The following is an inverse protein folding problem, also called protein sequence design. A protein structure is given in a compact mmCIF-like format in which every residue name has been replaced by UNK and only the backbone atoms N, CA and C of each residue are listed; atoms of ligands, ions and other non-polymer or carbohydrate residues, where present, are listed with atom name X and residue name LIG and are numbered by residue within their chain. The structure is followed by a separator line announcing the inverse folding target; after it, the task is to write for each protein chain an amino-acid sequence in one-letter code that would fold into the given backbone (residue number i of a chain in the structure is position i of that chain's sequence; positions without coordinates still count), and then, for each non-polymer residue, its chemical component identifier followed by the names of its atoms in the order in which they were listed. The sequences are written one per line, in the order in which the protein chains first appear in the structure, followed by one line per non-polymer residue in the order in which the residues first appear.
data_IF_060206042264
#
_entry.id   IF_060206042264
#
_cell.length_a   1.000
_cell.length_b   1.000
_cell.length_c   1.000
_cell.angle_alpha   90.00
_cell.angle_beta   90.00
_cell.angle_gamma   90.00
#
_symmetry.space_group_name_H-M   'P 1'
#
loop_
_entity.id
_entity.type
_entity.pdbx_description
1 polymer ?
#
# COMPACT_ATOMS: atom_id res chain seq x y z
N UNK A 1 41.36 -58.17 -36.87
CA UNK A 1 42.42 -58.26 -35.62
C UNK A 1 42.87 -57.71 -34.72
N UNK A 2 43.02 -58.18 -33.72
CA UNK A 2 41.71 -58.22 -32.17
C UNK A 2 42.00 -57.34 -31.10
N UNK A 3 40.86 -57.35 -30.34
CA UNK A 3 40.95 -57.45 -28.79
C UNK A 3 42.07 -57.19 -28.14
N UNK A 4 41.27 -55.48 -27.35
CA UNK A 4 42.28 -55.29 -26.00
C UNK A 4 40.74 -54.55 -25.44
N UNK A 5 39.92 -55.73 -24.90
CA UNK A 5 39.02 -55.52 -23.96
C UNK A 5 39.25 -56.22 -22.73
N UNK A 6 40.32 -55.74 -21.91
CA UNK A 6 40.31 -56.65 -20.90
C UNK A 6 41.66 -56.08 -19.74
N UNK A 7 40.96 -54.71 -19.57
CA UNK A 7 42.11 -54.03 -18.54
C UNK A 7 40.90 -53.91 -17.18
N UNK A 8 41.54 -54.12 -16.19
CA UNK A 8 40.08 -53.53 -15.22
C UNK A 8 40.64 -52.15 -14.60
N UNK A 9 39.49 -51.61 -14.20
CA UNK A 9 39.66 -50.25 -13.79
C UNK A 9 40.56 -50.36 -12.63
N UNK A 10 41.50 -49.72 -12.53
CA UNK A 10 42.20 -49.65 -10.71
C UNK A 10 41.62 -48.29 -9.53
N UNK A 11 40.41 -49.33 -8.77
CA UNK A 11 40.01 -48.20 -7.67
C UNK A 11 40.56 -47.46 -7.04
N UNK A 12 40.70 -45.58 -7.35
CA UNK A 12 41.03 -44.88 -6.82
C UNK A 12 40.97 -45.00 -5.42
N UNK A 13 41.75 -45.13 -4.70
CA UNK A 13 41.84 -45.14 -3.20
C UNK A 13 41.93 -44.00 -2.39
N UNK A 14 40.44 -43.85 -2.12
CA UNK A 14 40.47 -42.72 -0.58
C UNK A 14 41.22 -42.44 0.22
N UNK A 15 41.93 -41.56 0.41
CA UNK A 15 42.99 -40.81 0.99
C UNK A 15 42.01 -40.63 2.22
N UNK A 16 42.36 -41.55 3.22
CA UNK A 16 41.50 -40.41 4.94
C UNK A 16 42.34 -39.45 5.19
N UNK A 17 41.69 -38.55 5.39
CA UNK A 17 42.15 -37.35 5.99
C UNK A 17 42.09 -37.44 7.46
N UNK A 18 43.07 -37.23 7.94
CA UNK A 18 43.40 -37.11 9.22
C UNK A 18 42.94 -36.11 9.95
N UNK A 19 42.03 -36.13 10.96
CA UNK A 19 41.08 -34.96 11.85
C UNK A 19 41.84 -33.92 12.26
N UNK A 20 40.64 -32.97 11.17
CA UNK A 20 41.10 -31.74 11.55
C UNK A 20 41.00 -30.53 13.24
N UNK A 21 42.00 -30.56 14.21
CA UNK A 21 41.95 -30.21 15.11
C UNK A 21 41.84 -28.99 15.29
N UNK A 22 39.95 -28.72 15.91
CA UNK A 22 39.66 -26.76 15.84
C UNK A 22 40.38 -25.94 16.27
N UNK A 23 41.65 -25.30 15.53
CA UNK A 23 41.83 -23.89 15.71
C UNK A 23 41.13 -23.03 16.26
N UNK A 24 40.48 -22.89 17.43
CA UNK A 24 39.91 -21.50 18.32
C UNK A 24 40.39 -20.82 18.03
N UNK A 25 40.09 -19.69 17.53
CA UNK A 25 40.83 -18.40 16.88
C UNK A 25 41.14 -17.45 18.20
N UNK A 26 41.81 -16.64 18.60
CA UNK A 26 41.34 -15.70 19.96
C UNK A 26 40.08 -14.70 19.72
N UNK A 27 39.17 -14.51 18.51
CA UNK A 27 38.35 -13.87 18.32
C UNK A 27 37.19 -14.57 18.59
N UNK A 28 37.02 -16.05 18.60
CA UNK A 28 35.96 -16.87 18.70
C UNK A 28 35.68 -16.67 20.30
N UNK A 29 36.70 -16.90 20.97
CA UNK A 29 36.93 -17.36 22.54
C UNK A 29 36.19 -15.95 23.10
N UNK A 30 36.54 -14.47 22.59
CA UNK A 30 36.04 -12.99 22.81
C UNK A 30 34.53 -12.95 22.47
N UNK A 31 34.51 -13.37 21.16
CA UNK A 31 32.65 -13.64 20.95
C UNK A 31 31.69 -14.72 22.47
N UNK A 32 32.15 -15.78 22.67
CA UNK A 32 31.55 -16.81 23.20
C UNK A 32 31.71 -15.79 24.84
N UNK A 33 32.80 -14.76 25.65
CA UNK A 33 32.73 -14.21 26.91
C UNK A 33 32.12 -13.25 26.52
N UNK A 34 31.62 -12.22 25.57
CA UNK A 34 30.61 -11.25 25.04
C UNK A 34 29.27 -11.92 25.87
N UNK A 35 28.96 -13.14 24.48
CA UNK A 35 27.41 -13.51 25.16
C UNK A 35 26.85 -13.72 26.12
N UNK A 36 28.27 -14.05 26.89
CA UNK A 36 27.81 -15.18 28.24
C UNK A 36 28.09 -13.75 29.08
N UNK A 37 28.58 -12.50 29.14
CA UNK A 37 28.48 -11.27 30.02
C UNK A 37 27.13 -10.62 29.76
N UNK A 38 26.81 -11.02 28.58
CA UNK A 38 25.52 -9.77 28.33
C UNK A 38 23.98 -10.84 28.73
N UNK A 39 24.58 -12.38 28.75
CA UNK A 39 23.48 -13.18 29.30
C UNK A 39 23.14 -13.30 31.17
N UNK A 40 24.64 -13.42 31.25
CA UNK A 40 24.31 -12.94 32.92
C UNK A 40 23.91 -11.38 33.37
N UNK A 41 24.42 -10.49 32.59
CA UNK A 41 23.66 -9.06 33.31
C UNK A 41 22.16 -9.43 32.75
N UNK A 42 21.92 -9.56 31.80
CA UNK A 42 19.81 -9.90 31.85
C UNK A 42 20.19 -10.92 33.11
N UNK A 43 19.95 -11.59 33.66
CA UNK A 43 19.91 -12.57 34.38
C UNK A 43 19.55 -12.12 35.91
N UNK A 44 20.60 -11.13 36.04
CA UNK A 44 21.10 -9.75 37.27
C UNK A 44 20.18 -9.09 37.32
N UNK A 45 20.04 -8.29 36.19
CA UNK A 45 18.55 -7.89 36.19
C UNK A 45 17.58 -7.94 36.43
N UNK A 46 17.04 -9.12 36.08
CA UNK A 46 15.59 -9.87 36.40
C UNK A 46 15.69 -10.53 37.96
N UNK A 47 16.97 -10.53 38.80
CA UNK A 47 17.26 -11.36 40.03
C UNK A 47 16.86 -10.17 40.87
N UNK A 48 17.21 -8.74 40.64
CA UNK A 48 17.67 -7.94 41.60
C UNK A 48 16.43 -6.93 41.81
N UNK A 49 14.74 -7.33 42.96
CA UNK A 49 14.04 -6.31 43.55
C UNK A 49 14.54 -5.32 44.04
N UNK A 50 14.60 -4.37 42.99
CA UNK A 50 15.62 -3.11 43.23
C UNK A 50 14.92 -1.77 42.94
N UNK A 51 13.73 -1.34 43.57
CA UNK A 51 12.95 0.15 43.54
C UNK A 51 12.16 0.46 42.77
N UNK A 52 11.15 0.46 42.10
CA UNK A 52 10.62 1.18 41.23
C UNK A 52 9.71 2.00 42.58
N UNK A 53 10.00 2.78 42.83
CA UNK A 53 9.81 4.32 43.58
C UNK A 53 8.61 4.55 42.68
N UNK A 54 7.38 4.55 43.58
CA UNK A 54 6.04 5.05 43.69
C UNK A 54 5.87 6.21 42.73
N UNK A 55 5.24 6.22 41.70
CA UNK A 55 4.86 7.31 40.73
C UNK A 55 3.75 8.14 41.82
N UNK A 56 4.10 9.32 42.21
CA UNK A 56 3.00 10.49 43.04
C UNK A 56 1.95 9.97 42.34
N UNK A 57 0.80 10.10 43.70
CA UNK A 57 -0.66 9.76 43.24
C UNK A 57 -0.91 11.83 43.32
N UNK A 58 -2.20 11.25 42.19
CA UNK A 58 -2.52 12.83 41.55
C UNK A 58 -3.78 13.66 42.68
N UNK A 59 -3.85 14.59 42.80
CA UNK A 59 -4.73 15.56 43.91
C UNK A 59 -6.01 15.07 43.58
N UNK A 60 -6.92 14.06 44.71
CA UNK A 60 -8.33 14.06 44.50
C UNK A 60 -8.71 15.61 44.68
N UNK A 61 -9.55 16.09 43.67
CA UNK A 61 -10.50 16.95 43.65
C UNK A 61 -11.82 16.38 44.50
N UNK A 62 -12.28 16.91 45.37
CA UNK A 62 -13.42 16.94 46.28
C UNK A 62 -14.31 17.65 45.38
N UNK A 63 -15.52 16.78 45.39
CA UNK A 63 -16.99 17.27 44.97
C UNK A 63 -17.62 18.05 46.07
N UNK A 64 -17.55 19.42 46.74
CA UNK A 64 -18.28 20.07 46.62
C UNK A 64 -19.81 20.58 46.52
N UNK A 65 -20.92 19.65 47.15
CA UNK A 65 -22.32 19.74 46.80
C UNK A 65 -22.89 21.08 47.63
N UNK A 66 -23.08 21.57 46.67
CA UNK A 66 -23.95 22.59 46.58
C UNK A 66 -25.73 22.99 46.53
N UNK A 67 -26.68 22.89 47.22
CA UNK A 67 -28.06 22.89 46.74
C UNK A 67 -28.02 24.23 46.18
N UNK A 68 -28.92 24.15 45.25
CA UNK A 68 -29.86 25.41 44.93
C UNK A 68 -30.28 26.42 45.81
N UNK A 69 -30.65 27.62 46.06
CA UNK A 69 -31.16 28.37 46.52
C UNK A 69 -31.85 29.08 45.87
N UNK A 70 -33.49 28.87 46.37
CA UNK A 70 -34.84 29.29 45.71
C UNK A 70 -34.86 30.82 46.12
N UNK A 71 -34.82 32.06 45.56
CA UNK A 71 -35.91 33.06 45.50
C UNK A 71 -35.40 34.25 45.01
N UNK A 72 -36.04 34.85 43.97
CA UNK A 72 -36.21 36.29 43.92
C UNK A 72 -37.71 36.33 42.82
N UNK A 73 -38.54 36.92 43.35
CA UNK A 73 -39.75 37.29 42.93
C UNK A 73 -39.31 38.77 42.21
N UNK A 74 -39.89 38.98 40.92
CA UNK A 74 -39.82 40.00 40.14
C UNK A 74 -40.56 40.75 38.96
N UNK A 75 -41.90 40.66 38.78
CA UNK A 75 -42.98 41.68 38.63
C UNK A 75 -42.96 41.80 36.97
N UNK A 76 -44.10 41.80 36.34
CA UNK A 76 -44.18 41.74 34.81
C UNK A 76 -44.62 42.80 34.34
N UNK A 77 -43.64 43.42 33.55
CA UNK A 77 -43.85 44.46 32.51
C UNK A 77 -44.91 43.68 31.30
N UNK A 78 -46.38 44.17 31.23
CA UNK A 78 -47.17 44.77 30.21
C UNK A 78 -46.51 45.97 29.15
N UNK A 79 -46.42 45.43 27.65
CA UNK A 79 -46.11 46.28 27.09
C UNK A 79 -46.02 46.10 26.00
N UNK A 80 -46.79 45.95 24.66
CA UNK A 80 -46.26 46.65 23.25
C UNK A 80 -46.15 45.09 22.04
N UNK A 81 -47.55 44.83 21.60
CA UNK A 81 -47.23 44.02 20.22
C UNK A 81 -46.55 44.97 19.22
N UNK A 82 -46.19 44.46 18.24
CA UNK A 82 -45.22 44.88 17.33
C UNK A 82 -45.04 43.42 16.51
N UNK A 83 -45.97 43.29 15.49
CA UNK A 83 -45.31 42.22 14.86
C UNK A 83 -44.05 42.00 13.85
N UNK A 84 -43.13 41.27 14.74
CA UNK A 84 -41.91 40.91 14.03
C UNK A 84 -41.80 40.61 12.88
N UNK A 85 -40.96 41.01 11.76
CA UNK A 85 -40.95 40.49 10.34
C UNK A 85 -39.82 39.17 10.60
N UNK A 86 -40.51 38.05 9.61
CA UNK A 86 -39.47 37.20 9.92
C UNK A 86 -38.43 37.11 9.89
N UNK A 87 -37.41 37.19 10.24
CA UNK A 87 -35.93 37.21 10.32
C UNK A 87 -36.01 35.90 9.58
N UNK A 88 -35.05 36.15 8.05
CA UNK A 88 -34.44 34.87 7.14
C UNK A 88 -33.31 34.28 7.99
N UNK A 89 -33.71 33.34 8.89
CA UNK A 89 -32.93 32.21 9.06
C UNK A 89 -31.94 31.70 8.36
N UNK A 90 -30.85 31.21 8.20
CA UNK A 90 -30.24 30.30 7.28
C UNK A 90 -30.26 29.02 7.32
N UNK A 91 -31.18 28.72 8.14
CA UNK A 91 -31.37 27.35 8.09
C UNK A 91 -31.97 26.35 6.67
N UNK A 92 -31.57 25.48 6.21
CA UNK A 92 -32.18 25.15 5.16
C UNK A 92 -33.50 23.95 5.23
N UNK A 93 -34.04 24.04 6.19
CA UNK A 93 -35.60 23.51 6.82
C UNK A 93 -36.55 24.90 7.21
N UNK A 94 -37.70 24.49 6.34
CA UNK A 94 -39.12 24.78 6.18
C UNK A 94 -39.36 24.54 8.15
N UNK A 95 -40.02 25.25 8.93
CA UNK A 95 -40.69 24.68 10.28
C UNK A 95 -41.71 25.38 10.45
N UNK A 96 -42.58 24.21 9.91
CA UNK A 96 -43.99 24.42 10.85
C UNK A 96 -44.22 24.42 12.14
N UNK A 97 -44.50 25.35 13.10
CA UNK A 97 -45.36 25.22 13.97
C UNK A 97 -46.87 25.06 14.89
N UNK A 98 -47.31 24.13 15.12
CA UNK A 98 -48.72 23.91 15.26
C UNK A 98 -48.90 24.18 16.71
N UNK A 99 -49.43 24.60 17.45
CA UNK A 99 -50.07 24.23 19.23
C UNK A 99 -51.30 23.52 18.78
N UNK A 100 -51.10 22.52 19.13
CA UNK A 100 -52.36 21.08 19.25
C UNK A 100 -53.24 21.74 20.64
N UNK A 101 -54.23 21.49 21.15
CA UNK A 101 -55.55 21.76 21.94
C UNK A 101 -55.34 21.60 23.22
N UNK A 102 -53.90 20.31 23.68
CA UNK A 102 -53.34 20.33 24.82
C UNK A 102 -52.63 21.31 25.19
N UNK A 103 -52.31 22.59 24.25
CA UNK A 103 -51.07 23.00 25.08
C UNK A 103 -49.70 23.11 24.40
N UNK A 104 -49.46 21.75 24.23
CA UNK A 104 -48.29 21.59 23.17
C UNK A 104 -47.88 21.92 21.97
N UNK A 105 -46.88 22.56 21.65
CA UNK A 105 -46.52 23.08 20.67
C UNK A 105 -45.50 21.99 19.74
N UNK A 106 -45.95 21.55 18.76
CA UNK A 106 -45.01 20.67 17.80
C UNK A 106 -44.62 21.31 16.63
N UNK A 107 -43.19 21.35 16.88
CA UNK A 107 -42.65 21.97 15.07
C UNK A 107 -42.39 20.62 14.60
N UNK A 108 -42.52 20.96 13.34
CA UNK A 108 -42.39 19.60 12.23
C UNK A 108 -40.89 20.44 11.19
N UNK A 109 -40.01 19.87 10.97
CA UNK A 109 -39.03 20.17 9.87
C UNK A 109 -39.11 19.36 8.92
N UNK A 110 -39.54 20.32 7.66
CA UNK A 110 -39.40 19.34 6.36
C UNK A 110 -37.88 20.43 5.67
N UNK A 111 -37.61 19.18 4.77
CA UNK A 111 -36.82 20.03 3.87
C UNK A 111 -37.61 20.88 2.94
N UNK A 112 -36.53 22.06 2.63
CA UNK A 112 -36.98 23.22 1.77
C UNK A 112 -36.87 22.80 0.38
N UNK A 113 -38.34 22.60 -0.18
CA UNK A 113 -37.73 22.01 -1.80
C UNK A 113 -36.96 23.46 -2.41
N UNK A 114 -35.52 22.87 -2.80
CA UNK A 114 -34.71 23.85 -3.80
C UNK A 114 -35.66 24.25 -5.35
N UNK A 115 -35.92 25.10 -4.97
CA UNK A 115 -36.43 25.49 -6.57
C UNK A 115 -34.81 26.52 -7.13
N UNK A 116 -34.57 25.71 -8.00
CA UNK A 116 -33.28 25.81 -8.38
C UNK A 116 -32.24 24.95 -9.12
N UNK A 117 -31.48 24.86 -10.04
CA UNK A 117 -30.47 23.89 -10.22
C UNK A 117 -29.75 24.18 -9.18
N UNK A 118 -29.84 23.19 -8.07
CA UNK A 118 -28.65 22.98 -7.34
C UNK A 118 -27.42 23.09 -7.83
N UNK A 119 -25.88 22.80 -7.11
CA UNK A 119 -25.04 22.36 -7.63
C UNK A 119 -24.75 21.39 -8.31
N UNK A 120 -24.92 20.85 -9.83
CA UNK A 120 -24.34 19.93 -10.60
C UNK A 120 -24.09 19.67 -9.71
N UNK A 121 -24.09 18.18 -9.26
CA UNK A 121 -22.86 17.22 -8.85
C UNK A 121 -22.28 16.76 -9.86
N UNK A 122 -20.96 17.70 -10.10
CA UNK A 122 -20.17 17.07 -11.40
C UNK A 122 -19.93 15.67 -10.41
N UNK A 123 -20.35 14.47 -11.02
CA UNK A 123 -19.88 13.32 -10.55
C UNK A 123 -18.61 13.41 -12.12
N UNK A 124 -17.49 13.63 -11.10
CA UNK A 124 -16.44 13.56 -11.28
C UNK A 124 -16.07 12.58 -12.19
N UNK A 125 -15.61 12.04 -13.25
CA UNK A 125 -15.80 11.66 -14.23
C UNK A 125 -14.75 10.10 -13.05
N UNK A 126 -16.09 8.79 -13.15
CA UNK A 126 -15.10 7.76 -11.59
C UNK A 126 -14.08 7.33 -13.07
N UNK A 127 -12.86 7.61 -13.14
CA UNK A 127 -12.14 6.23 -13.42
C UNK A 127 -12.27 5.29 -12.73
N UNK A 128 -12.49 4.01 -13.96
CA UNK A 128 -12.49 2.66 -12.92
C UNK A 128 -13.47 2.16 -13.65
N UNK A 129 -13.19 0.85 -13.47
CA UNK A 129 -14.03 -0.24 -14.52
C UNK A 129 -15.11 -0.62 -13.41
N UNK A 130 -16.52 -0.88 -13.80
CA UNK A 130 -17.71 -1.68 -13.51
C UNK A 130 -17.60 -2.55 -12.42
N UNK A 131 -17.37 -2.44 -10.88
CA UNK A 131 -16.89 -3.42 -10.07
C UNK A 131 -17.66 -5.09 -10.58
N UNK A 132 -18.70 -5.03 -11.49
CA UNK A 132 -19.35 -6.26 -12.31
C UNK A 132 -18.42 -7.22 -13.39
N UNK A 133 -17.75 -6.12 -13.92
CA UNK A 133 -16.79 -6.35 -14.74
C UNK A 133 -15.10 -6.46 -14.36
N UNK A 134 -15.02 -6.29 -13.27
CA UNK A 134 -13.61 -5.83 -12.96
C UNK A 134 -12.75 -6.91 -13.41
N UNK A 135 -13.07 -8.06 -13.64
CA UNK A 135 -12.53 -9.01 -13.31
C UNK A 135 -12.08 -9.37 -15.12
N UNK A 136 -13.19 -8.83 -16.24
CA UNK A 136 -13.04 -8.98 -17.44
C UNK A 136 -12.25 -7.78 -18.17
N UNK A 137 -10.84 -8.57 -19.00
CA UNK A 137 -10.30 -7.70 -20.00
C UNK A 137 -11.05 -6.57 -20.52
N UNK A 138 -10.62 -4.97 -20.82
CA UNK A 138 -11.51 -4.67 -21.80
C UNK A 138 -10.49 -4.72 -23.15
N UNK A 139 -10.75 -5.30 -24.09
CA UNK A 139 -10.11 -5.97 -24.86
C UNK A 139 -9.75 -4.94 -26.23
N UNK A 140 -10.20 -3.46 -25.94
CA UNK A 140 -9.63 -2.06 -26.57
C UNK A 140 -8.58 -1.75 -25.97
N UNK A 141 -8.11 -2.51 -24.52
CA UNK A 141 -6.70 -2.27 -23.79
C UNK A 141 -5.57 -2.54 -23.84
N UNK A 142 -5.46 -3.74 -25.21
CA UNK A 142 -5.00 -4.90 -25.39
C UNK A 142 -4.77 -5.32 -26.59
N UNK A 143 -3.15 -5.39 -26.84
CA UNK A 143 -3.06 -5.94 -28.26
C UNK A 143 -2.43 -7.65 -28.24
N UNK A 144 -2.46 -8.17 -28.88
CA UNK A 144 -2.24 -9.82 -29.18
C UNK A 144 -0.35 -9.63 -29.56
N UNK A 145 0.34 -10.51 -28.58
CA UNK A 145 1.91 -10.59 -29.33
C UNK A 145 2.52 -11.53 -29.29
N UNK A 146 3.54 -11.76 -29.89
CA UNK A 146 4.14 -13.40 -29.46
C UNK A 146 4.42 -13.50 -28.19
N UNK A 147 4.40 -12.41 -26.90
CA UNK A 147 4.57 -12.19 -25.59
C UNK A 147 2.99 -12.73 -25.26
N UNK A 148 2.41 -12.80 -25.57
CA UNK A 148 0.74 -12.91 -24.92
C UNK A 148 -0.22 -11.46 -25.18
N UNK A 149 -1.10 -10.89 -24.83
CA UNK A 149 -1.95 -10.04 -24.84
C UNK A 149 -0.87 -8.63 -23.72
N UNK A 150 -0.61 -7.60 -24.75
CA UNK A 150 0.03 -6.72 -23.88
C UNK A 150 -0.73 -5.46 -23.75
N UNK A 151 -1.02 -4.95 -22.37
CA UNK A 151 -1.79 -3.38 -22.55
C UNK A 151 -1.40 -2.62 -23.49
N UNK A 152 -2.32 -1.83 -24.21
CA UNK A 152 -2.38 -0.39 -25.02
C UNK A 152 -2.99 0.48 -24.42
N UNK A 153 -2.50 1.93 -24.79
CA UNK A 153 -3.55 2.83 -24.70
C UNK A 153 -5.01 2.83 -26.06
N UNK A 154 -6.32 2.50 -25.73
CA UNK A 154 -7.32 2.39 -26.44
C UNK A 154 -7.30 3.88 -27.86
N UNK A 155 -7.78 2.96 -28.83
CA UNK A 155 -8.15 4.60 -29.97
C UNK A 155 -8.84 5.65 -29.54
N UNK A 156 -9.73 5.95 -28.57
CA UNK A 156 -10.14 6.91 -27.83
C UNK A 156 -8.78 7.36 -26.61
N UNK A 157 -8.02 7.08 -27.22
CA UNK A 157 -6.65 7.68 -25.30
C UNK A 157 -7.03 7.01 -23.98
N UNK A 158 -7.98 6.30 -23.98
CA UNK A 158 -7.92 5.50 -22.45
C UNK A 158 -7.14 4.81 -22.12
N UNK A 159 -6.07 4.92 -21.22
CA UNK A 159 -5.27 4.07 -20.71
C UNK A 159 -5.41 2.75 -19.69
N UNK A 160 -4.69 1.87 -19.67
CA UNK A 160 -4.65 0.75 -18.58
C UNK A 160 -4.52 1.64 -17.56
N UNK A 161 -4.23 2.32 -16.97
CA UNK A 161 -3.65 2.71 -15.58
C UNK A 161 -5.20 3.73 -14.89
N UNK A 162 -6.01 4.24 -16.01
CA UNK A 162 -7.17 4.53 -15.73
C UNK A 162 -8.64 4.01 -15.94
N UNK A 163 -8.45 2.63 -16.67
CA UNK A 163 -9.73 2.00 -16.65
C UNK A 163 -9.64 0.93 -15.49
N UNK A 164 -8.23 0.53 -14.98
CA UNK A 164 -8.25 -0.39 -13.99
C UNK A 164 -7.96 0.18 -12.50
N UNK A 165 -7.93 1.73 -12.50
CA UNK A 165 -7.60 2.37 -11.20
C UNK A 165 -9.08 1.98 -10.00
N UNK A 166 -8.81 1.99 -8.71
CA UNK A 166 -9.93 1.78 -7.70
C UNK A 166 -10.62 3.21 -7.73
N UNK A 167 -12.12 3.21 -8.09
CA UNK A 167 -12.35 4.62 -7.41
C UNK A 167 -12.31 4.71 -6.23
N UNK A 168 -12.09 5.98 -5.50
CA UNK A 168 -11.44 6.71 -4.54
C UNK A 168 -12.52 7.87 -4.35
N UNK A 169 -12.91 8.25 -3.19
CA UNK A 169 -13.72 9.33 -2.71
C UNK A 169 -13.67 10.99 -3.28
N UNK A 170 -12.63 11.44 -3.63
CA UNK A 170 -12.27 12.58 -4.42
C UNK A 170 -12.32 13.58 -3.07
N UNK A 171 -12.17 13.58 -2.03
CA UNK A 171 -11.97 14.21 -0.76
C UNK A 171 -11.03 15.10 -0.91
N UNK A 172 -10.26 15.61 -0.38
CA UNK A 172 -9.66 16.79 0.08
C UNK A 172 -9.07 15.90 1.27
N UNK A 173 -7.77 15.41 1.62
CA UNK A 173 -7.42 14.80 3.04
C UNK A 173 -6.28 13.79 2.77
N UNK A 174 -5.92 13.32 3.72
CA UNK A 174 -4.84 12.63 4.47
C UNK A 174 -5.07 11.26 3.43
N UNK A 175 -4.22 10.88 2.72
CA UNK A 175 -4.39 9.54 1.71
C UNK A 175 -3.20 8.97 2.04
N UNK A 176 -3.36 7.41 1.93
CA UNK A 176 -2.36 6.43 2.17
C UNK A 176 -2.55 5.67 0.98
N UNK A 177 -1.86 5.02 0.47
CA UNK A 177 -1.79 3.79 -0.84
C UNK A 177 -0.93 2.22 0.05
N UNK A 178 -1.55 1.45 0.08
CA UNK A 178 -0.69 0.35 0.74
C UNK A 178 -0.59 -0.75 -0.03
N UNK A 179 0.43 -0.95 -0.72
CA UNK A 179 1.18 -2.03 -1.69
C UNK A 179 1.69 -3.40 -1.04
N UNK A 180 0.71 -4.04 -1.48
CA UNK A 180 0.91 -6.04 -0.59
C UNK A 180 1.46 -6.27 -2.09
N UNK A 181 2.94 -7.03 -2.13
CA UNK A 181 3.45 -7.34 -3.33
C UNK A 181 3.86 -9.03 -2.72
N UNK A 182 4.71 -9.99 -3.64
CA UNK A 182 4.65 -11.39 -3.80
C UNK A 182 3.00 -12.27 -4.20
N UNK A 183 2.86 -11.38 -4.10
CA UNK A 183 1.50 -12.55 -4.59
C UNK A 183 1.54 -13.18 -5.95
N UNK A 184 1.20 -14.85 -5.72
CA UNK A 184 1.48 -15.64 -6.81
C UNK A 184 2.71 -16.40 -6.67
N UNK A 185 2.82 -16.24 -5.37
CA UNK A 185 4.25 -16.81 -5.09
C UNK A 185 4.12 -18.22 -4.18
N UNK A 186 3.01 -17.95 -3.43
CA UNK A 186 2.64 -19.06 -2.56
C UNK A 186 0.78 -18.70 -2.13
N UNK A 187 0.65 -19.86 -2.90
CA UNK A 187 -1.06 -19.95 -2.81
C UNK A 187 -1.67 -19.65 -1.69
N UNK A 188 -1.59 -19.93 -0.60
CA UNK A 188 -2.30 -19.91 0.36
C UNK A 188 -2.05 -18.18 1.06
N UNK A 189 -1.14 -17.31 0.94
CA UNK A 189 0.00 -16.26 1.18
C UNK A 189 -1.09 -15.29 0.31
N UNK A 190 -1.55 -15.70 -0.96
CA UNK A 190 -1.91 -15.28 -1.86
C UNK A 190 -3.66 -15.03 -1.94
N UNK A 191 -3.83 -16.34 -1.63
CA UNK A 191 -5.91 -16.23 -1.25
C UNK A 191 -5.86 -15.37 0.08
N UNK A 192 -4.98 -15.95 1.13
CA UNK A 192 -5.07 -14.91 2.33
C UNK A 192 -5.12 -13.38 2.37
N UNK A 193 -3.91 -12.76 0.82
CA UNK A 193 -4.18 -11.32 0.85
C UNK A 193 -5.34 -10.52 0.25
N UNK A 194 -6.14 -11.61 -0.83
CA UNK A 194 -6.99 -11.15 -1.11
C UNK A 194 -8.35 -11.29 -0.50
N UNK A 195 -8.58 -12.45 0.17
CA UNK A 195 -9.80 -12.40 1.26
C UNK A 195 -9.66 -11.06 2.65
N UNK A 196 -8.43 -11.19 3.00
CA UNK A 196 -8.19 -10.58 4.49
C UNK A 196 -7.76 -9.06 4.41
N UNK A 197 -7.47 -8.76 3.36
CA UNK A 197 -6.61 -7.45 3.31
C UNK A 197 -8.04 -6.58 2.69
N UNK A 198 -8.35 -5.49 2.89
CA UNK A 198 -9.28 -4.40 2.18
C UNK A 198 -9.19 -4.03 1.08
N UNK A 199 -10.33 -3.47 0.04
CA UNK A 199 -10.08 -3.87 -1.04
C UNK A 199 -9.53 -2.48 -1.20
N UNK A 200 -9.08 -1.51 -0.88
CA UNK A 200 -8.27 -0.26 -0.97
C UNK A 200 -6.82 -0.70 -1.17
N UNK A 201 -6.19 -1.34 -0.84
CA UNK A 201 -4.63 -2.10 -0.31
C UNK A 201 -4.90 -2.64 -2.18
N UNK A 202 -3.65 -2.38 -2.79
CA UNK A 202 -2.88 -2.16 -4.26
C UNK A 202 -2.48 -3.73 -3.81
N UNK A 203 -2.75 -4.72 -4.75
CA UNK A 203 -2.02 -6.04 -4.72
C UNK A 203 -0.84 -6.00 -5.95
N UNK A 204 0.13 -6.50 -5.77
CA UNK A 204 1.40 -6.43 -6.91
C UNK A 204 1.65 -8.14 -6.82
N UNK A 205 1.23 -8.31 -7.79
CA UNK A 205 1.56 -10.21 -8.48
C UNK A 205 2.72 -10.13 -9.15
N UNK A 206 3.92 -10.83 -8.20
CA UNK A 206 4.97 -11.14 -9.07
C UNK A 206 5.19 -11.92 -10.27
N UNK A 207 5.88 -11.57 -11.42
CA UNK A 207 5.90 -12.17 -12.41
C UNK A 207 5.88 -13.24 -12.75
N UNK A 208 6.92 -13.68 -12.05
CA UNK A 208 7.20 -15.32 -11.37
C UNK A 208 6.48 -16.09 -11.28
N UNK A 209 5.51 -15.72 -10.18
CA UNK A 209 4.47 -16.28 -10.23
C UNK A 209 3.34 -17.10 -10.58
N UNK A 210 2.71 -18.14 -9.92
CA UNK A 210 1.45 -19.75 -10.56
C UNK A 210 0.28 -19.00 -10.65
N UNK A 211 -0.50 -19.46 -11.52
CA UNK A 211 -2.09 -18.72 -11.79
C UNK A 211 -2.25 -17.72 -11.22
N UNK A 212 -1.44 -17.33 -12.16
CA UNK A 212 -1.60 -15.56 -11.72
C UNK A 212 -2.88 -14.62 -12.62
N UNK A 213 -2.90 -15.46 -13.74
CA UNK A 213 -4.76 -15.21 -14.18
C UNK A 213 -5.28 -15.19 -12.96
N UNK A 214 -5.71 -16.32 -12.69
CA UNK A 214 -7.21 -16.52 -11.90
C UNK A 214 -6.75 -15.85 -10.94
N UNK A 215 -5.48 -15.58 -9.90
CA UNK A 215 -5.64 -14.67 -8.89
C UNK A 215 -5.66 -12.98 -9.00
N UNK A 216 -5.49 -12.60 -9.88
CA UNK A 216 -5.59 -11.40 -10.58
C UNK A 216 -7.27 -11.15 -10.72
N UNK A 217 -7.82 -12.27 -11.08
CA UNK A 217 -9.70 -12.37 -11.66
C UNK A 217 -10.29 -12.26 -10.44
N UNK A 218 -9.54 -12.84 -9.18
CA UNK A 218 -9.92 -12.96 -8.13
C UNK A 218 -10.28 -11.39 -7.30
N UNK A 219 -8.77 -11.07 -7.30
CA UNK A 219 -8.54 -9.93 -6.39
C UNK A 219 -8.69 -8.72 -7.19
N UNK A 220 -9.62 -9.07 -8.61
CA UNK A 220 -10.30 -7.54 -9.41
C UNK A 220 -11.81 -7.69 -8.79
N UNK A 221 -12.43 -9.24 -8.16
CA UNK A 221 -13.50 -9.52 -7.97
C UNK A 221 -13.90 -8.74 -6.99
N UNK A 222 -12.82 -9.17 -5.53
CA UNK A 222 -12.85 -8.42 -4.49
C UNK A 222 -13.14 -6.88 -4.63
N UNK A 223 -12.18 -6.59 -5.96
CA UNK A 223 -12.55 -4.70 -5.42
C UNK A 223 -10.80 -4.07 -5.59
N UNK A 224 -9.70 -5.20 -5.53
CA UNK A 224 -8.13 -4.25 -5.82
C UNK A 224 -7.76 -3.93 -6.43
N UNK A 225 -7.35 -3.13 -6.89
CA UNK A 225 -6.19 -2.52 -8.00
C UNK A 225 -5.38 -3.29 -7.79
N UNK A 226 -4.71 -3.67 -9.17
CA UNK A 226 -3.66 -4.89 -9.01
C UNK A 226 -2.26 -3.58 -9.99
N UNK A 227 -0.75 -4.46 -9.64
CA UNK A 227 -0.16 -4.34 -10.22
C UNK A 227 1.34 -5.21 -10.62
N UNK A 228 1.79 -5.37 -11.87
CA UNK A 228 2.94 -6.28 -12.11
C UNK A 228 3.91 -6.14 -11.51
N UNK A 229 4.16 -7.06 -10.98
CA UNK A 229 6.13 -6.50 -10.21
C UNK A 229 6.87 -7.11 -11.13
N UNK A 230 8.07 -6.83 -11.22
CA UNK A 230 9.25 -7.55 -12.22
C UNK A 230 10.32 -7.22 -12.03
N UNK A 231 10.86 -8.45 -11.73
CA UNK A 231 12.31 -8.54 -11.46
C UNK A 231 13.11 -7.49 -12.15
N UNK A 232 13.88 -6.83 -11.56
CA UNK A 232 15.02 -6.13 -11.77
C UNK A 232 16.47 -6.72 -11.60
N UNK A 233 17.52 -6.49 -11.78
CA UNK A 233 19.03 -6.81 -11.42
C UNK A 233 19.23 -5.65 -9.98
N UNK A 234 19.45 -6.61 -9.17
CA UNK A 234 19.81 -6.20 -7.77
C UNK A 234 21.69 -6.06 -7.42
N UNK A 235 22.12 -4.96 -6.54
CA UNK A 235 23.62 -5.31 -6.57
C UNK A 235 24.37 -6.49 -6.49
N UNK A 236 23.60 -7.11 -5.97
CA UNK A 236 23.98 -8.89 -5.49
C UNK A 236 23.74 -10.07 -6.50
N UNK A 237 23.50 -9.37 -7.73
CA UNK A 237 22.92 -10.65 -8.91
C UNK A 237 24.58 -10.74 -9.43
N UNK A 238 24.32 -12.16 -9.62
CA UNK A 238 23.68 -13.28 -9.11
C UNK A 238 23.36 -14.44 -8.37
N UNK A 239 23.67 -13.44 -7.74
CA UNK A 239 24.35 -14.31 -6.06
C UNK A 239 22.97 -14.23 -5.20
N UNK A 240 22.35 -12.68 -5.30
CA UNK A 240 20.99 -12.78 -5.74
C UNK A 240 20.50 -12.39 -6.59
N UNK A 241 19.41 -13.46 -6.94
CA UNK A 241 18.53 -13.62 -8.13
C UNK A 241 17.13 -13.31 -7.92
N UNK A 242 16.62 -12.65 -8.72
CA UNK A 242 15.12 -12.32 -8.21
C UNK A 242 14.36 -12.72 -9.11
N UNK A 243 14.33 -13.75 -10.09
CA UNK A 243 14.09 -14.52 -11.08
C UNK A 243 14.26 -14.99 -12.14
N UNK A 244 13.82 -15.73 -12.95
CA UNK A 244 13.66 -15.72 -14.61
C UNK A 244 13.17 -14.19 -15.24
N UNK A 245 13.37 -13.84 -16.11
CA UNK A 245 12.97 -12.56 -17.13
C UNK A 245 13.96 -11.33 -16.21
N UNK A 246 14.35 -11.47 -15.20
CA UNK A 246 15.52 -10.11 -14.57
C UNK A 246 15.88 -9.23 -15.36
N UNK A 247 15.11 -7.91 -15.29
CA UNK A 247 16.03 -7.14 -16.07
C UNK A 247 17.39 -6.95 -15.97
N UNK A 248 18.72 -6.69 -17.18
CA UNK A 248 20.00 -6.48 -16.38
C UNK A 248 20.74 -5.34 -17.07
N UNK A 249 21.44 -4.68 -16.14
CA UNK A 249 21.85 -3.52 -17.14
C UNK A 249 23.12 -3.95 -18.08
N UNK A 250 23.93 -4.75 -18.18
CA UNK A 250 25.03 -5.80 -18.97
C UNK A 250 23.99 -5.77 -20.18
N UNK A 251 22.59 -6.03 -20.15
CA UNK A 251 22.00 -6.29 -21.41
C UNK A 251 21.27 -5.54 -22.22
N UNK A 252 21.06 -5.90 -24.12
CA UNK A 252 21.10 -5.01 -24.77
C UNK A 252 19.44 -4.62 -24.43
N UNK A 253 19.09 -3.30 -24.49
CA UNK A 253 17.84 -2.81 -24.64
C UNK A 253 16.53 -3.63 -25.10
N UNK A 254 17.20 -4.20 -26.29
CA UNK A 254 15.96 -4.99 -26.80
C UNK A 254 15.43 -6.33 -26.06
N UNK A 255 16.36 -6.54 -25.55
CA UNK A 255 16.40 -8.46 -24.61
C UNK A 255 15.71 -7.83 -23.12
N UNK A 256 15.75 -6.87 -22.54
CA UNK A 256 15.19 -6.07 -21.43
C UNK A 256 14.19 -5.60 -22.16
N UNK A 257 13.26 -5.47 -22.80
CA UNK A 257 11.97 -5.48 -23.18
C UNK A 257 11.44 -6.57 -23.75
N UNK A 258 12.10 -7.63 -23.99
CA UNK A 258 11.22 -8.71 -24.74
C UNK A 258 11.36 -9.89 -23.01
N UNK A 259 11.73 -9.53 -22.24
CA UNK A 259 11.86 -9.79 -20.73
C UNK A 259 10.55 -8.85 -19.99
N UNK A 260 10.45 -7.96 -20.58
CA UNK A 260 9.20 -6.81 -19.74
C UNK A 260 8.03 -7.44 -20.36
N UNK A 261 7.79 -7.30 -21.61
CA UNK A 261 6.78 -8.06 -22.28
C UNK A 261 6.43 -9.25 -22.50
N UNK A 262 7.55 -10.54 -21.43
CA UNK A 262 7.09 -11.62 -21.21
C UNK A 262 6.51 -11.56 -19.53
N UNK A 263 6.85 -10.55 -18.98
CA UNK A 263 6.19 -10.58 -17.31
C UNK A 263 4.84 -9.88 -17.93
N UNK A 264 4.78 -8.73 -18.67
CA UNK A 264 3.38 -7.88 -19.37
C UNK A 264 2.20 -9.26 -19.73
N UNK A 265 2.99 -10.25 -20.23
CA UNK A 265 1.32 -11.01 -20.96
C UNK A 265 1.48 -11.69 -19.80
N UNK A 266 1.27 -12.22 -18.67
CA UNK A 266 0.98 -12.82 -17.69
C UNK A 266 -0.25 -12.86 -17.11
N UNK A 267 -0.82 -11.62 -17.40
CA UNK A 267 -2.06 -10.97 -16.66
C UNK A 267 -2.63 -9.73 -17.11
N UNK A 268 -3.74 -9.50 -17.35
CA UNK A 268 -4.14 -8.47 -18.10
C UNK A 268 -4.48 -7.23 -17.06
N UNK A 269 -5.54 -6.75 -16.23
CA UNK A 269 -6.34 -6.01 -15.54
C UNK A 269 -5.30 -5.26 -14.75
N UNK A 270 -4.23 -4.88 -14.97
CA UNK A 270 -4.07 -4.09 -13.96
C UNK A 270 -3.00 -2.29 -14.40
N UNK A 271 -3.06 -1.42 -13.56
CA UNK A 271 -2.55 -0.61 -13.65
C UNK A 271 -1.26 -0.19 -13.92
N UNK A 272 -0.31 -0.87 -13.40
CA UNK A 272 1.06 -0.33 -13.97
C UNK A 272 2.50 -1.53 -13.49
N UNK A 273 3.12 -1.14 -13.43
CA UNK A 273 4.40 -2.42 -12.96
C UNK A 273 4.97 -1.55 -12.09
N UNK A 274 5.47 -2.41 -10.94
CA UNK A 274 6.22 -1.90 -9.76
C UNK A 274 7.37 -2.89 -9.72
N UNK A 275 8.68 -2.34 -9.69
CA UNK A 275 10.04 -3.49 -9.83
C UNK A 275 10.06 -4.21 -8.26
N UNK A 276 10.41 -5.12 -8.28
CA UNK A 276 10.92 -6.25 -7.72
C UNK A 276 12.46 -5.51 -7.12
N UNK A 277 12.40 -5.42 -6.41
CA UNK A 277 14.74 -5.64 -6.16
C UNK A 277 15.09 -4.25 -7.29
N UNK A 278 16.15 -4.75 -7.10
CA UNK A 278 16.60 -4.06 -8.55
C UNK A 278 17.42 -2.79 -8.27
N UNK A 279 18.05 -2.62 -7.17
CA UNK A 279 18.98 -1.19 -6.63
C UNK A 279 20.05 -1.12 -7.78
N UNK A 280 20.88 -2.05 -8.59
CA UNK A 280 21.51 -1.83 -9.37
C UNK A 280 20.94 -1.22 -11.06
N UNK A 281 19.75 -1.91 -11.78
CA UNK A 281 18.99 -1.82 -12.79
C UNK A 281 18.79 0.08 -12.57
N UNK A 282 18.00 0.41 -10.85
CA UNK A 282 17.07 1.67 -10.51
C UNK A 282 18.35 2.29 -11.08
N UNK A 283 19.63 2.28 -10.54
CA UNK A 283 20.65 3.19 -10.62
C UNK A 283 21.45 4.11 -12.28
N UNK A 284 20.94 2.84 -12.96
CA UNK A 284 21.20 2.83 -13.92
C UNK A 284 20.42 3.84 -15.08
N UNK A 285 20.40 5.12 -15.66
CA UNK A 285 19.67 5.45 -16.09
C UNK A 285 19.39 4.89 -17.84
N UNK A 286 20.44 4.88 -18.07
CA UNK A 286 20.72 4.08 -19.36
C UNK A 286 19.70 2.82 -19.74
N UNK A 287 19.70 2.18 -19.09
CA UNK A 287 19.25 0.69 -18.92
C UNK A 287 17.53 0.68 -18.36
N UNK A 288 17.41 2.02 -17.52
CA UNK A 288 15.98 2.03 -17.38
C UNK A 288 15.13 2.73 -17.93
N UNK A 289 15.87 3.94 -19.14
CA UNK A 289 14.75 4.93 -19.70
C UNK A 289 13.98 3.79 -20.66
N UNK A 290 14.94 3.36 -21.63
CA UNK A 290 14.09 2.45 -22.49
C UNK A 290 12.39 2.06 -21.60
N UNK A 291 12.78 1.19 -20.30
CA UNK A 291 12.21 0.55 -19.85
C UNK A 291 10.69 1.35 -19.71
N UNK A 292 10.93 2.91 -18.74
CA UNK A 292 10.25 3.32 -18.63
C UNK A 292 9.38 4.01 -19.48
N UNK A 293 10.24 3.81 -20.96
CA UNK A 293 9.42 4.88 -22.11
C UNK A 293 8.08 3.85 -22.38
N UNK A 294 8.61 2.81 -22.38
CA UNK A 294 7.84 1.14 -22.90
C UNK A 294 6.56 1.37 -22.29
N UNK A 295 6.53 1.15 -20.72
CA UNK A 295 5.28 1.09 -19.88
C UNK A 295 4.28 2.82 -19.70
N UNK A 296 5.02 2.98 -19.97
CA UNK A 296 4.43 4.53 -20.08
C UNK A 296 3.65 4.98 -21.09
N UNK A 297 4.53 4.35 -22.86
CA UNK A 297 3.62 4.29 -24.21
C UNK A 297 2.72 3.61 -24.13
N UNK A 298 2.51 2.18 -23.11
CA UNK A 298 1.11 1.28 -22.83
C UNK A 298 0.07 1.92 -21.68
N UNK A 299 0.36 3.16 -21.69
CA UNK A 299 -0.46 3.50 -20.57
C UNK A 299 -0.67 3.22 -19.25
N UNK A 300 0.40 2.41 -19.38
CA UNK A 300 0.36 2.28 -17.48
C UNK A 300 1.30 3.22 -16.88
N UNK A 301 1.16 3.22 -15.08
CA UNK A 301 2.14 3.96 -14.00
C UNK A 301 3.43 3.03 -14.02
N UNK A 302 4.41 3.39 -13.35
CA UNK A 302 5.27 2.93 -12.96
C UNK A 302 5.43 3.39 -11.21
N UNK A 303 5.99 2.20 -10.30
CA UNK A 303 6.12 2.54 -9.05
C UNK A 303 7.57 2.10 -9.03
N UNK A 304 8.01 2.97 -8.17
CA UNK A 304 9.76 2.82 -7.41
C UNK A 304 9.24 1.79 -6.06
N UNK A 305 9.81 0.79 -5.90
CA UNK A 305 9.60 0.76 -4.34
C UNK A 305 10.25 1.18 -3.22
N UNK A 306 10.79 1.98 -3.42
CA UNK A 306 11.64 2.56 -2.67
C UNK A 306 12.94 2.09 -1.69
N UNK A 307 13.60 0.47 -2.75
CA UNK A 307 14.44 -0.20 -1.72
C UNK A 307 15.95 0.30 -2.40
N UNK A 308 16.12 1.12 -3.37
CA UNK A 308 17.20 1.89 -3.80
C UNK A 308 17.29 3.62 -3.51
N UNK A 309 18.46 3.41 -2.46
CA UNK A 309 18.48 5.16 -2.45
C UNK A 309 19.31 5.58 -3.33
N UNK A 310 19.96 4.84 -4.45
CA UNK A 310 20.41 5.63 -5.76
C UNK A 310 19.61 5.66 -6.89
N UNK A 311 18.20 5.45 -6.89
CA UNK A 311 17.46 4.87 -8.09
C UNK A 311 17.25 6.59 -8.96
N UNK A 312 17.35 6.21 -10.00
CA UNK A 312 17.13 7.44 -10.85
C UNK A 312 15.91 7.13 -12.07
N UNK A 313 15.25 6.55 -11.03
CA UNK A 313 13.20 6.55 -11.42
C UNK A 313 12.68 7.99 -11.57
N UNK A 314 12.97 8.43 -10.48
CA UNK A 314 12.16 10.10 -10.83
C UNK A 314 12.43 11.33 -11.99
N UNK A 315 13.79 10.99 -11.95
CA UNK A 315 14.47 11.66 -13.04
C UNK A 315 14.03 11.29 -14.41
N UNK A 316 13.92 9.85 -14.29
CA UNK A 316 13.77 9.36 -16.03
C UNK A 316 11.94 9.51 -15.97
N UNK A 317 11.47 8.76 -15.05
CA UNK A 317 9.57 9.24 -15.15
C UNK A 317 9.58 10.36 -15.61
N UNK A 318 10.06 11.67 -14.82
CA UNK A 318 9.81 13.15 -15.22
C UNK A 318 10.40 13.59 -16.61
N UNK A 319 11.05 13.05 -17.05
CA UNK A 319 11.99 13.70 -18.24
C UNK A 319 10.98 12.80 -19.59
N UNK A 320 10.42 11.80 -19.45
CA UNK A 320 9.59 10.57 -20.06
C UNK A 320 7.84 11.27 -19.69
N UNK A 321 7.59 12.03 -19.52
CA UNK A 321 5.94 12.53 -18.53
C UNK A 321 5.17 11.03 -17.87
N UNK A 322 6.37 10.25 -17.90
CA UNK A 322 5.55 8.47 -17.71
C UNK A 322 4.77 8.44 -15.98
N UNK A 323 3.54 8.35 -15.52
CA UNK A 323 3.10 8.32 -14.79
C UNK A 323 3.96 7.39 -13.98
N UNK A 324 4.14 7.78 -12.32
CA UNK A 324 4.75 7.23 -11.46
C UNK A 324 4.62 7.83 -9.86
N UNK A 325 4.60 6.50 -8.96
CA UNK A 325 4.83 6.20 -7.73
C UNK A 325 6.02 6.28 -7.29
N UNK A 326 6.37 7.15 -6.03
CA UNK A 326 7.30 6.23 -5.26
C UNK A 326 7.32 6.01 -3.99
N UNK A 327 7.99 4.68 -3.41
CA UNK A 327 7.44 4.59 -2.03
C UNK A 327 7.89 5.10 -0.54
N UNK A 328 7.48 5.55 -0.01
CA UNK A 328 8.13 6.32 1.10
C UNK A 328 8.58 5.58 2.33
N UNK A 329 7.80 4.27 2.90
CA UNK A 329 8.72 3.25 3.40
C UNK A 329 8.35 1.95 2.86
N UNK A 330 8.93 1.12 3.38
CA UNK A 330 8.90 -0.18 3.71
C UNK A 330 8.49 -0.67 5.08
N UNK A 331 7.34 -1.82 4.83
CA UNK A 331 6.48 -1.73 6.21
C UNK A 331 7.11 -3.34 6.92
N UNK A 332 7.38 -4.42 5.97
CA UNK A 332 8.14 -5.29 6.70
C UNK A 332 9.68 -5.20 6.56
N UNK A 333 9.87 -4.67 6.51
CA UNK A 333 11.83 -4.38 6.89
C UNK A 333 11.67 -5.57 8.51
N UNK A 334 10.88 -5.59 9.22
CA UNK A 334 11.25 -6.92 10.20
C UNK A 334 9.36 -7.67 9.93
N UNK A 335 9.77 -8.93 9.79
CA UNK A 335 8.86 -10.03 9.61
C UNK A 335 8.07 -9.82 10.91
N UNK A 336 7.36 -8.71 11.76
CA UNK A 336 6.58 -9.28 12.87
C UNK A 336 5.21 -8.03 13.08
N UNK A 337 4.36 -8.09 13.60
CA UNK A 337 3.11 -7.88 13.32
C UNK A 337 3.72 -6.57 14.58
N UNK A 338 3.72 -6.05 15.44
CA UNK A 338 4.17 -4.77 16.41
C UNK A 338 5.16 -3.93 15.53
N UNK A 339 6.31 -4.37 14.91
CA UNK A 339 7.14 -3.57 14.23
C UNK A 339 6.38 -3.10 12.84
N UNK A 340 5.48 -3.68 11.92
CA UNK A 340 4.86 -3.61 10.90
C UNK A 340 3.83 -2.18 11.36
N UNK A 341 3.11 -2.72 12.61
CA UNK A 341 1.81 -1.29 13.05
C UNK A 341 2.77 -0.08 13.50
N UNK A 342 3.81 -0.12 13.97
CA UNK A 342 4.63 0.83 14.23
C UNK A 342 5.25 1.57 12.64
N UNK A 343 5.73 1.04 11.97
CA UNK A 343 5.81 1.95 10.77
C UNK A 343 4.52 1.95 9.49
N UNK A 344 2.94 1.10 10.03
CA UNK A 344 2.34 2.03 9.66
C UNK A 344 1.73 3.24 10.40
N UNK A 345 2.08 3.54 11.70
CA UNK A 345 2.32 4.77 12.36
C UNK A 345 2.66 5.94 11.59
N UNK A 346 4.57 5.58 11.25
CA UNK A 346 5.07 6.05 10.53
C UNK A 346 5.09 6.62 9.49
N UNK A 347 4.45 5.61 8.61
CA UNK A 347 3.59 5.88 7.34
C UNK A 347 2.17 7.17 7.41
N UNK A 348 1.13 7.01 8.30
CA UNK A 348 0.68 7.68 8.70
C UNK A 348 0.99 9.34 8.62
N UNK A 349 2.76 9.37 9.32
CA UNK A 349 2.96 10.92 10.13
C UNK A 349 3.61 11.10 9.15
N UNK A 350 3.91 10.54 8.19
CA UNK A 350 4.31 11.10 6.37
C UNK A 350 3.41 11.68 5.38
N UNK A 351 2.05 11.01 5.60
CA UNK A 351 0.83 11.12 4.90
C UNK A 351 0.60 12.38 5.54
N UNK A 352 0.06 12.43 6.84
CA UNK A 352 -0.47 13.88 7.26
C UNK A 352 0.79 15.30 7.40
N UNK A 353 1.93 14.96 6.95
CA UNK A 353 2.87 16.05 6.63
C UNK A 353 2.93 16.78 5.11
N UNK A 354 2.82 15.57 4.65
CA UNK A 354 2.93 15.20 2.75
C UNK A 354 1.51 15.95 2.01
N UNK A 355 0.56 15.29 2.76
CA UNK A 355 -0.99 15.13 2.48
C UNK A 355 -0.91 13.51 1.92
N UNK A 356 -0.35 12.71 1.73
CA UNK A 356 0.10 11.45 0.89
C UNK A 356 1.01 10.63 1.57
N UNK A 357 1.34 9.44 1.20
CA UNK A 357 2.03 8.80 1.46
C UNK A 357 1.94 7.12 1.16
N UNK A 358 2.84 6.58 0.50
CA UNK A 358 2.70 4.88 -0.11
C UNK A 358 3.85 4.18 0.71
N UNK A 359 3.11 2.86 1.08
CA UNK A 359 3.97 2.28 1.66
C UNK A 359 3.59 1.00 1.03
N UNK A 360 5.13 -0.07 0.92
CA UNK A 360 5.08 -1.55 0.38
C UNK A 360 5.00 -2.30 1.76
N UNK A 361 4.48 -3.51 1.73
CA UNK A 361 4.64 -4.60 1.82
C UNK A 361 4.59 -6.03 1.10
N UNK A 362 5.20 -6.64 1.81
CA UNK A 362 5.31 -8.34 1.13
C UNK A 362 4.01 -9.04 1.86
N UNK A 363 3.26 -10.26 1.14
CA UNK A 363 2.67 -11.09 1.43
C UNK A 363 2.47 -11.94 2.80
N UNK A 364 3.31 -11.32 3.67
CA UNK A 364 3.31 -12.39 4.67
C UNK A 364 2.56 -12.46 5.58
N UNK A 365 2.30 -13.54 6.71
CA UNK A 365 1.07 -13.19 7.18
C UNK A 365 1.06 -12.05 8.52
N UNK A 366 2.18 -11.84 8.56
CA UNK A 366 2.25 -10.90 9.89
C UNK A 366 2.04 -9.50 8.92
N UNK A 367 2.03 -9.34 8.12
CA UNK A 367 2.20 -7.99 7.45
C UNK A 367 0.67 -7.87 6.84
N UNK A 368 0.27 -9.07 6.19
CA UNK A 368 -1.40 -8.81 6.37
C UNK A 368 -2.49 -8.44 7.46
N UNK A 369 -2.09 -9.29 8.32
CA UNK A 369 -2.72 -9.20 9.57
C UNK A 369 -2.59 -7.62 9.90
N UNK A 370 -1.63 -7.45 10.46
CA UNK A 370 -1.08 -5.88 10.57
C UNK A 370 -2.03 -4.89 9.89
N UNK A 371 -1.60 -4.65 8.85
CA UNK A 371 -2.11 -3.95 7.59
C UNK A 371 -4.12 -3.84 7.76
N UNK A 372 -4.35 -5.36 7.66
CA UNK A 372 -5.97 -5.13 8.03
C UNK A 372 -6.62 -4.53 9.31
N UNK A 373 -5.60 -5.04 10.70
CA UNK A 373 -6.30 -4.26 11.41
C UNK A 373 -6.07 -2.80 11.89
N UNK A 374 -4.95 -2.30 11.27
CA UNK A 374 -4.17 -0.87 11.72
C UNK A 374 -5.36 -0.05 10.16
N UNK A 375 -5.58 -0.60 8.84
CA UNK A 375 -6.96 -0.35 8.16
C UNK A 375 -7.87 0.17 8.76
N UNK A 376 -8.87 -0.91 9.40
CA UNK A 376 -9.95 0.31 10.25
C UNK A 376 -9.32 0.94 11.32
N UNK A 377 -8.72 1.00 12.21
CA UNK A 377 -8.29 2.11 12.95
C UNK A 377 -7.97 3.35 12.09
N UNK A 378 -7.25 3.55 11.08
CA UNK A 378 -6.64 4.36 10.16
C UNK A 378 -8.03 5.01 9.50
N UNK A 379 -9.08 4.93 8.80
CA UNK A 379 -10.35 4.79 8.94
C UNK A 379 -11.14 5.87 9.57
N UNK A 380 -10.77 5.26 10.85
CA UNK A 380 -11.44 6.07 12.30
C UNK A 380 -11.04 7.39 12.69
N UNK A 381 -9.49 7.26 12.25
CA UNK A 381 -8.83 8.88 12.48
C UNK A 381 -8.93 9.33 11.25
N UNK A 382 -9.72 9.23 10.18
CA UNK A 382 -9.67 10.34 9.08
C UNK A 382 -8.42 10.10 8.07
N UNK A 383 -8.27 9.26 7.99
CA UNK A 383 -7.52 8.91 6.90
C UNK A 383 -7.79 7.86 5.84
N UNK A 384 -8.08 8.47 4.77
CA UNK A 384 -8.58 7.23 3.31
C UNK A 384 -7.44 6.74 2.94
N UNK A 385 -7.21 5.39 2.80
CA UNK A 385 -6.81 4.30 2.47
C UNK A 385 -7.33 4.36 0.81
N UNK A 386 -6.27 4.29 -0.42
CA UNK A 386 -6.55 4.21 -1.32
C UNK A 386 -5.89 3.71 -2.43
N UNK A 387 -6.18 3.15 -3.99
CA UNK A 387 -5.60 2.54 -4.48
C UNK A 387 -4.62 3.61 -5.10
N UNK A 388 -3.71 2.74 -5.45
CA UNK A 388 -1.84 3.73 -5.49
C UNK A 388 -1.90 4.95 -6.70
N UNK A 389 -2.97 3.63 -7.58
CA UNK A 389 -3.30 4.53 -8.87
C UNK A 389 -4.25 6.44 -8.41
N UNK A 390 -4.50 6.28 -6.93
CA UNK A 390 -5.22 7.76 -7.26
C UNK A 390 -4.00 9.06 -6.28
N UNK A 391 -2.53 8.18 -6.19
CA UNK A 391 -1.69 8.94 -5.60
C UNK A 391 -0.62 9.53 -6.94
N UNK A 392 -0.71 9.18 -7.45
CA UNK A 392 -0.06 9.04 -8.89
C UNK A 392 -0.52 10.42 -10.35
N UNK A 393 -1.63 9.72 -10.33
CA UNK A 393 -2.94 10.68 -10.73
C UNK A 393 -2.77 12.27 -11.12
N UNK A 394 -2.71 12.78 -9.66
CA UNK A 394 -2.38 14.10 -8.84
C UNK A 394 -1.01 14.63 -9.64
N UNK A 395 -0.33 13.96 -9.63
CA UNK A 395 1.31 14.32 -9.47
C UNK A 395 1.45 14.57 -11.46
N UNK A 396 0.65 14.13 -11.89
CA UNK A 396 0.66 14.41 -13.63
C UNK A 396 -0.22 15.97 -13.92
N UNK A 397 -1.16 16.46 -12.81
CA UNK A 397 -1.75 17.64 -12.93
C UNK A 397 -1.02 18.81 -12.73
N UNK A 398 0.42 18.65 -12.25
CA UNK A 398 1.32 20.29 -11.39
C UNK A 398 2.60 19.92 -12.42
#
# INVERSE_FOLDING_TARGET
MPSDLRKPLMGRQRKKSAGSFWRFSALSALVVVAIGGIGALSVYSALSPGNLQKASTAPDVALDGGEPDTSAQGQPHKGSSDPLAPQSGRSGANVQRQTMPDGNVVSTFSPRQREGDGPVLMTGQTYGQDPRLAAQPNEDLLEDTAFGRLPKVSADGLRPMEQYARPWSGARGTRIAIIVGGLGLSQTGTQKAIRDLPPEVTLGFAASGNSLQRWMQEGRREGHEILLQVPFEPFGYPGTNPGPDTLLVAGPAKLNLERLHRAMGKITNYTGIMNYLGGRFMADEKALEPVIKDIGQRGLLFIDDGSSAQSKSGPVTKALSTAAGFADLQLDDQVNENAILRKLDDLERIARRNGTAIGVASAFDESIGAISKWSVEAAARGIEIVGVSALVSEKTEQ
#
